data_IF_688640214239
#
_entry.id   IF_688640214239
#
_cell.length_a   1.000
_cell.length_b   1.000
_cell.length_c   1.000
_cell.angle_alpha   90.00
_cell.angle_beta   90.00
_cell.angle_gamma   90.00
#
_symmetry.space_group_name_H-M   'P 1'
#
loop_
_entity.id
_entity.type
_entity.pdbx_description
1 polymer ?
#
# COMPACT_ATOMS: atom_id res chain seq x y z
N UNK A 1 -7.03 23.05 -15.93
CA UNK A 1 -8.23 21.73 -16.08
C UNK A 1 -7.42 20.19 -15.91
N UNK A 2 -6.92 20.13 -16.69
CA UNK A 2 -6.24 18.32 -16.43
C UNK A 2 -5.22 17.93 -15.57
N UNK A 3 -5.03 18.94 -14.84
CA UNK A 3 -3.79 18.60 -13.55
C UNK A 3 -4.82 18.12 -12.51
N UNK A 4 -5.86 17.79 -12.39
CA UNK A 4 -6.27 17.16 -11.23
C UNK A 4 -6.21 15.71 -11.68
N UNK A 5 -6.10 15.17 -12.86
CA UNK A 5 -6.45 13.73 -13.29
C UNK A 5 -4.59 13.24 -12.54
N UNK A 6 -3.89 13.81 -12.60
CA UNK A 6 -2.17 13.12 -11.47
C UNK A 6 -2.77 13.07 -10.58
N UNK A 7 -3.09 13.89 -10.19
CA UNK A 7 -3.55 14.03 -8.37
C UNK A 7 -4.75 12.71 -7.59
N UNK A 8 -5.63 12.38 -8.71
CA UNK A 8 -6.53 11.37 -8.46
C UNK A 8 -5.92 10.56 -8.74
N UNK A 9 -4.81 9.72 -9.61
CA UNK A 9 -4.71 8.46 -9.68
C UNK A 9 -4.20 7.88 -9.01
N UNK A 10 -3.00 8.53 -8.48
CA UNK A 10 -2.71 7.55 -7.15
C UNK A 10 -3.64 6.88 -5.78
N UNK A 11 -4.81 8.10 -5.53
CA UNK A 11 -5.79 7.92 -4.93
C UNK A 11 -6.86 6.65 -5.58
N UNK A 12 -7.33 6.67 -6.81
CA UNK A 12 -7.82 5.36 -7.72
C UNK A 12 -7.28 4.09 -7.50
N UNK A 13 -5.95 4.37 -7.21
CA UNK A 13 -5.08 2.95 -7.40
C UNK A 13 -5.20 2.20 -5.89
N UNK A 14 -5.17 3.56 -5.01
CA UNK A 14 -5.21 2.52 -4.17
C UNK A 14 -6.73 2.24 -3.52
N UNK A 15 -7.96 3.00 -3.47
CA UNK A 15 -8.92 2.87 -3.62
C UNK A 15 -9.25 1.43 -4.43
N UNK A 16 -8.53 0.85 -5.59
CA UNK A 16 -8.65 -0.25 -6.36
C UNK A 16 -8.24 -1.61 -5.58
N UNK A 17 -6.98 -1.27 -4.54
CA UNK A 17 -6.16 -2.12 -4.07
C UNK A 17 -6.81 -2.37 -3.02
N UNK A 18 -7.83 -1.26 -2.02
CA UNK A 18 -8.17 -1.62 -0.92
C UNK A 18 -9.56 -2.75 -1.36
N UNK A 19 -10.00 -2.11 -2.60
CA UNK A 19 -11.52 -2.98 -2.62
C UNK A 19 -11.13 -4.80 -3.00
N UNK A 20 -9.75 -4.82 -3.75
CA UNK A 20 -9.32 -6.39 -3.78
C UNK A 20 -8.82 -6.75 -2.28
N UNK A 21 -8.34 -6.04 -1.65
CA UNK A 21 -7.93 -6.57 -0.17
C UNK A 21 -8.94 -6.91 0.51
N UNK A 22 -10.72 -6.33 0.49
CA UNK A 22 -11.13 -6.69 1.27
C UNK A 22 -12.25 -7.95 -0.06
N UNK A 23 -11.73 -8.14 -0.87
CA UNK A 23 -12.66 -9.19 -1.51
C UNK A 23 -11.32 -10.60 -1.12
N UNK A 24 -10.17 -10.18 -0.82
CA UNK A 24 -9.38 -11.56 -0.72
C UNK A 24 -9.62 -11.76 0.68
N UNK A 25 -10.05 -10.73 1.77
CA UNK A 25 -10.01 -10.96 3.19
C UNK A 25 -11.29 -10.85 3.61
N UNK A 26 -12.71 -11.73 3.35
CA UNK A 26 -13.48 -11.88 4.24
C UNK A 26 -13.44 -11.41 5.25
N UNK A 27 -12.76 -12.37 6.17
CA UNK A 27 -13.02 -11.80 7.67
C UNK A 27 -12.54 -10.60 8.06
N UNK A 28 -11.59 -9.66 7.55
CA UNK A 28 -11.44 -8.25 7.61
C UNK A 28 -12.85 -7.54 7.00
N UNK A 29 -13.48 -8.10 5.92
CA UNK A 29 -14.35 -7.43 5.52
C UNK A 29 -15.69 -6.95 6.32
N UNK A 30 -15.92 -8.48 6.92
CA UNK A 30 -16.76 -8.81 7.66
C UNK A 30 -16.86 -8.11 9.28
N UNK A 31 -15.74 -7.67 9.50
CA UNK A 31 -15.21 -7.09 10.92
C UNK A 31 -16.03 -6.18 10.92
N UNK A 32 -15.56 -5.18 10.15
CA UNK A 32 -15.96 -3.50 9.35
C UNK A 32 -17.34 -3.46 8.92
N UNK A 33 -17.88 -4.59 8.76
CA UNK A 33 -19.19 -4.70 8.67
C UNK A 33 -20.41 -4.72 10.45
N UNK A 34 -19.30 -5.04 11.37
CA UNK A 34 -19.46 -5.11 12.42
C UNK A 34 -18.97 -3.77 13.75
N UNK A 35 -18.57 -3.14 13.09
CA UNK A 35 -17.85 -2.10 13.96
C UNK A 35 -19.29 -1.62 15.35
N UNK A 36 -18.52 -0.87 16.03
CA UNK A 36 -19.42 -0.73 17.45
C UNK A 36 -19.51 1.04 17.14
N UNK A 37 -20.62 1.97 16.80
CA UNK A 37 -20.65 2.85 16.96
C UNK A 37 -20.54 3.16 18.00
N UNK A 38 -20.66 2.66 19.30
CA UNK A 38 -20.03 3.81 20.54
C UNK A 38 -18.35 3.66 20.34
N UNK A 39 -17.69 2.94 19.59
CA UNK A 39 -16.48 3.02 19.91
C UNK A 39 -15.88 4.75 18.93
N UNK A 40 -16.48 4.36 17.71
CA UNK A 40 -16.29 5.77 17.02
C UNK A 40 -17.02 6.72 17.87
N UNK A 41 -17.47 7.26 18.14
CA UNK A 41 -18.33 8.12 19.00
C UNK A 41 -17.30 8.49 20.14
N UNK A 42 -16.53 7.75 21.12
CA UNK A 42 -15.78 7.55 22.16
C UNK A 42 -14.90 8.59 21.73
N UNK A 43 -14.09 8.56 20.39
CA UNK A 43 -12.79 9.06 19.96
C UNK A 43 -13.54 9.96 18.89
N UNK A 44 -14.71 10.63 18.71
CA UNK A 44 -15.11 11.96 18.11
C UNK A 44 -14.77 11.81 16.25
N UNK A 45 -14.86 10.11 16.02
CA UNK A 45 -15.08 10.05 14.46
C UNK A 45 -16.67 9.66 14.52
N UNK A 46 -16.77 9.85 12.81
CA UNK A 46 -17.82 9.42 11.96
C UNK A 46 -17.99 7.99 11.84
N UNK A 47 -19.14 7.17 11.89
CA UNK A 47 -18.70 5.23 11.03
C UNK A 47 -18.08 5.65 10.09
N UNK A 48 -18.16 6.29 9.17
CA UNK A 48 -17.08 6.46 8.38
C UNK A 48 -15.77 6.81 7.94
N UNK A 49 -15.15 7.26 8.88
CA UNK A 49 -14.19 8.00 9.53
C UNK A 49 -13.43 6.70 10.07
N UNK A 50 -14.39 6.07 10.70
CA UNK A 50 -14.04 5.04 11.87
C UNK A 50 -13.46 3.73 10.65
N UNK A 51 -14.59 3.36 9.98
CA UNK A 51 -14.31 2.71 9.41
C UNK A 51 -13.18 2.45 8.39
N UNK A 52 -12.55 3.44 7.75
CA UNK A 52 -11.99 3.62 6.90
C UNK A 52 -10.97 3.62 7.78
N UNK A 53 -10.09 4.14 8.94
CA UNK A 53 -9.19 3.37 10.16
C UNK A 53 -8.67 2.35 10.21
N UNK A 54 -10.21 2.08 10.22
CA UNK A 54 -9.77 0.40 10.73
C UNK A 54 -9.68 -0.52 9.59
N UNK A 55 -10.16 -0.03 8.47
CA UNK A 55 -9.51 -0.95 7.05
C UNK A 55 -8.10 -0.67 6.28
N UNK A 56 -7.57 0.77 6.93
CA UNK A 56 -6.06 1.19 6.70
C UNK A 56 -5.52 0.59 8.18
N UNK A 57 -5.72 0.07 8.54
CA UNK A 57 -4.97 -0.48 9.95
C UNK A 57 -5.03 -1.61 9.47
N UNK A 58 -5.74 -2.47 9.02
CA UNK A 58 -6.16 -4.04 8.48
C UNK A 58 -4.90 -3.99 7.27
N UNK A 59 -5.07 -3.16 6.04
CA UNK A 59 -4.40 -3.05 5.52
C UNK A 59 -2.76 -2.81 5.70
N UNK A 60 -2.39 -2.07 6.42
CA UNK A 60 -0.85 -1.68 6.56
C UNK A 60 -0.26 -2.97 7.64
N UNK A 61 -0.82 -3.88 8.34
CA UNK A 61 -0.84 -5.15 8.92
C UNK A 61 -0.45 -6.06 8.01
N UNK A 62 -1.12 -6.20 6.83
CA UNK A 62 -0.99 -6.87 5.85
C UNK A 62 0.47 -7.02 5.16
N UNK A 63 0.20 -5.24 5.44
CA UNK A 63 1.70 -5.13 4.53
C UNK A 63 2.64 -5.97 5.32
N UNK A 64 2.95 -5.40 6.08
CA UNK A 64 3.73 -5.78 7.41
C UNK A 64 4.24 -7.32 7.50
N UNK A 65 3.01 -8.21 7.70
CA UNK A 65 3.02 -9.38 7.65
C UNK A 65 3.34 -9.96 6.31
N UNK A 66 3.61 -8.97 5.07
CA UNK A 66 4.19 -9.96 3.79
C UNK A 66 5.57 -8.74 4.17
N UNK A 67 6.20 -8.11 4.88
CA UNK A 67 7.32 -7.96 4.83
C UNK A 67 7.27 -6.72 3.86
N UNK A 68 6.38 -5.61 3.52
CA UNK A 68 6.28 -4.51 2.43
C UNK A 68 5.51 -3.53 3.07
N UNK A 69 6.48 -2.51 2.60
CA UNK A 69 5.55 -1.41 3.20
C UNK A 69 4.05 -1.23 2.59
N UNK A 70 3.47 -0.61 2.80
CA UNK A 70 1.93 -0.12 2.64
C UNK A 70 1.80 0.29 0.98
N UNK A 71 2.85 0.87 0.81
CA UNK A 71 2.85 1.65 -0.70
C UNK A 71 3.02 0.27 -1.74
N UNK A 72 3.75 -0.50 -1.75
CA UNK A 72 3.98 -2.06 -2.29
C UNK A 72 3.10 -2.82 -2.18
N UNK A 73 2.46 -3.00 -1.33
CA UNK A 73 0.91 -4.10 -1.28
C UNK A 73 0.20 -3.27 -2.00
N UNK A 74 -0.08 -1.73 -2.51
CA UNK A 74 -0.68 -1.24 -3.26
C UNK A 74 -1.07 -1.76 -4.66
N UNK A 75 0.90 -1.61 -4.60
CA UNK A 75 0.99 -2.07 -6.01
C UNK A 75 1.40 -3.58 -6.79
N UNK A 76 1.24 -4.31 -5.53
CA UNK A 76 1.51 -5.94 -5.85
C UNK A 76 -0.51 -6.01 -6.12
N UNK A 77 -1.02 -5.45 -5.37
CA UNK A 77 -2.73 -5.55 -5.68
C UNK A 77 -3.17 -5.29 -6.99
N UNK A 78 -2.59 -4.33 -7.44
CA UNK A 78 -3.18 -3.58 -8.58
C UNK A 78 -2.45 -3.62 -10.21
N UNK A 79 -1.38 -4.41 -9.35
CA UNK A 79 -0.29 -5.09 -10.62
C UNK A 79 -0.93 -6.64 -11.18
N UNK A 80 -1.01 -6.36 -12.57
CA UNK A 80 -1.62 -7.67 -13.60
C UNK A 80 -1.15 -8.81 -13.56
N UNK A 81 0.65 -8.81 -12.85
CA UNK A 81 0.85 -9.92 -12.85
C UNK A 81 2.38 -9.61 -12.05
N UNK A 82 3.05 -10.76 -11.34
CA UNK A 82 4.09 -10.53 -10.56
C UNK A 82 5.33 -9.68 -11.26
N UNK A 83 5.59 -9.94 -12.42
CA UNK A 83 6.66 -9.35 -13.04
C UNK A 83 6.43 -7.89 -13.00
N UNK A 84 4.99 -7.70 -13.61
CA UNK A 84 4.96 -5.77 -13.28
C UNK A 84 4.94 -5.49 -11.63
N UNK A 85 4.62 -6.16 -11.07
CA UNK A 85 4.60 -5.57 -9.52
C UNK A 85 6.42 -5.41 -9.22
N UNK A 86 7.26 -6.73 -9.81
CA UNK A 86 8.44 -6.43 -9.40
C UNK A 86 8.80 -5.46 -9.99
N UNK A 87 8.61 -5.15 -11.08
CA UNK A 87 9.47 -3.95 -12.15
C UNK A 87 9.27 -2.36 -11.60
N UNK A 88 7.90 -2.46 -11.03
CA UNK A 88 7.02 -1.16 -10.14
C UNK A 88 7.39 -1.07 -9.52
N UNK A 89 7.77 -1.90 -8.39
CA UNK A 89 7.97 -1.85 -7.08
C UNK A 89 10.11 -1.12 -7.25
N UNK A 90 10.31 -1.89 -7.96
CA UNK A 90 12.40 -1.52 -7.86
C UNK A 90 12.39 -0.44 -9.03
N UNK A 91 11.42 0.55 -9.61
CA UNK A 91 11.60 1.52 -10.08
C UNK A 91 11.27 2.68 -8.74
N UNK A 92 9.97 2.34 -8.38
CA UNK A 92 10.01 3.03 -7.17
C UNK A 92 10.71 3.21 -6.18
N UNK A 93 11.55 2.57 -5.91
CA UNK A 93 12.66 2.00 -4.63
C UNK A 93 13.84 2.60 -5.57
N UNK A 94 14.21 2.45 -6.47
CA UNK A 94 15.23 3.08 -7.22
C UNK A 94 14.80 4.91 -7.35
N UNK A 95 13.78 5.45 -7.44
CA UNK A 95 13.43 6.68 -6.87
C UNK A 95 13.42 7.06 -5.38
N UNK A 96 13.51 6.24 -4.63
CA UNK A 96 13.17 6.97 -3.37
C UNK A 96 15.14 6.65 -2.93
N UNK A 97 15.87 6.14 -3.46
CA UNK A 97 17.00 5.65 -2.84
C UNK A 97 17.95 6.83 -3.59
N UNK A 98 17.50 7.59 -4.53
CA UNK A 98 17.99 9.04 -5.34
C UNK A 98 17.58 9.92 -4.58
N UNK A 99 15.75 10.24 -4.47
CA UNK A 99 15.95 11.51 -3.48
C UNK A 99 16.58 11.41 -2.52
N UNK A 100 16.79 10.27 -1.76
CA UNK A 100 17.60 10.35 -0.27
C UNK A 100 19.12 10.38 -0.14
N UNK A 101 19.58 10.87 -1.66
CA UNK A 101 21.02 10.87 -2.32
C UNK A 101 22.12 9.56 -1.56
N UNK A 102 21.43 8.48 -1.72
CA UNK A 102 21.80 7.47 -1.37
C UNK A 102 22.75 6.03 -2.20
N UNK A 103 23.44 5.67 -2.77
CA UNK A 103 23.60 4.60 -3.27
C UNK A 103 23.15 3.51 -3.83
N UNK A 104 22.60 3.20 -5.14
CA UNK A 104 22.23 1.74 -4.86
C UNK A 104 22.33 0.82 -4.10
N UNK A 105 23.53 0.56 -4.09
CA UNK A 105 23.94 -0.81 -3.16
C UNK A 105 23.62 -1.01 -1.74
N UNK A 106 23.53 0.53 -1.27
CA UNK A 106 23.90 1.20 0.18
C UNK A 106 22.45 1.00 0.18
N UNK A 107 21.51 1.26 -0.63
CA UNK A 107 19.82 1.31 -0.15
C UNK A 107 19.59 -0.16 -0.37
N UNK A 108 19.77 -0.70 -0.87
CA UNK A 108 19.46 -2.05 -1.07
C UNK A 108 19.72 -2.57 0.05
N UNK A 109 21.26 -2.97 0.80
CA UNK A 109 21.39 -3.63 2.26
C UNK A 109 20.88 -2.95 3.35
N UNK A 110 20.13 -1.81 3.23
CA UNK A 110 19.35 -1.12 4.45
C UNK A 110 17.84 -1.57 4.17
N UNK A 111 17.35 -1.52 3.32
CA UNK A 111 16.10 -2.69 3.08
C UNK A 111 16.02 -3.78 2.94
N UNK A 112 16.92 -4.66 3.24
CA UNK A 112 16.98 -5.96 2.61
C UNK A 112 16.80 -6.12 1.15
N UNK A 113 17.06 -5.65 0.12
CA UNK A 113 16.44 -6.03 -1.50
C UNK A 113 17.68 -6.59 -2.08
N UNK A 114 17.56 -7.64 -2.81
CA UNK A 114 18.45 -8.15 -3.50
C UNK A 114 18.84 -7.31 -4.58
N UNK A 115 19.92 -6.83 -4.97
CA UNK A 115 20.75 -6.08 -5.91
C UNK A 115 20.22 -6.98 -7.40
N UNK A 116 19.70 -6.46 -8.12
CA UNK A 116 19.11 -7.33 -9.71
C UNK A 116 19.93 -6.42 -10.27
N UNK A 117 21.16 -5.80 -10.27
CA UNK A 117 21.54 -5.09 -11.41
C UNK A 117 22.08 -6.58 -12.19
N UNK A 118 21.27 -6.21 -13.29
CA UNK A 118 21.77 -7.33 -14.60
C UNK A 118 23.23 -7.19 -14.83
N UNK A 119 23.36 -8.46 -14.33
CA UNK A 119 24.97 -8.39 -14.25
C UNK A 119 25.22 -9.30 -15.56
N UNK A 120 24.83 -9.11 -15.98
CA UNK A 120 25.75 -9.98 -17.45
C UNK A 120 26.46 -9.88 -18.32
#
# INVERSE_FOLDING_TARGET
MTMEISVTEPAIHHQKALDRFLSEHADVAQSLETLNPLAARAIGQSMKEYRQERLNEAFEAEAERLGLFAWELTLQLTSATEQEFEAQRLEVHREVAQMAGMAWDEYCEMHGLVNQTPTV
#
